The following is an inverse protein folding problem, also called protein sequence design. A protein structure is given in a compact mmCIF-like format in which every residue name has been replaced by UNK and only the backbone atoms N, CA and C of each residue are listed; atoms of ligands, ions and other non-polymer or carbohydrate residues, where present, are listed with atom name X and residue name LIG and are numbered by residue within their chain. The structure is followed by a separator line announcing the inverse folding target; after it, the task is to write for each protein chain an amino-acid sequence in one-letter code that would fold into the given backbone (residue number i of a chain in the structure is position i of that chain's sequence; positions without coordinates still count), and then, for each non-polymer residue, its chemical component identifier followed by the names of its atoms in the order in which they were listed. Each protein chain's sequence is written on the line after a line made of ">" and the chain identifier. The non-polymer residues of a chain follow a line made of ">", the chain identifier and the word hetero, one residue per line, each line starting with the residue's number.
data_IF_639360449266
#
_entry.id   IF_639360449266
#
_cell.length_a   1.000
_cell.length_b   1.000
_cell.length_c   1.000
_cell.angle_alpha   90.00
_cell.angle_beta   90.00
_cell.angle_gamma   90.00
#
_symmetry.space_group_name_H-M   'P 1'
#
loop_
_entity.id
_entity.type
_entity.pdbx_description
1 polymer ?
#
# COMPACT_ATOMS: atom_id res chain seq x y z
N UNK A 1 -15.53 1.75 7.62
CA UNK A 1 -14.27 1.10 7.96
C UNK A 1 -14.29 -0.19 6.87
N UNK A 2 -13.97 0.03 5.58
CA UNK A 2 -13.30 -0.95 4.35
C UNK A 2 -12.25 -1.55 4.29
N UNK A 3 -11.71 -1.90 5.24
CA UNK A 3 -10.10 -2.67 5.38
C UNK A 3 -10.11 -3.68 3.71
N UNK A 4 -9.52 -2.70 2.95
CA UNK A 4 -9.26 -3.28 1.91
C UNK A 4 -8.40 -4.60 1.32
N UNK A 5 -9.45 -5.35 0.97
CA UNK A 5 -9.09 -6.67 0.95
C UNK A 5 -7.63 -7.68 0.26
N UNK A 6 -6.74 -6.89 1.48
CA UNK A 6 -5.11 -7.51 0.49
C UNK A 6 -5.42 -8.53 1.06
N UNK A 7 -5.37 -8.71 2.42
CA UNK A 7 -5.72 -10.74 2.75
C UNK A 7 -6.18 -11.66 1.97
N UNK A 8 -7.33 -11.02 0.74
CA UNK A 8 -8.01 -11.95 0.45
C UNK A 8 -7.15 -12.69 -1.69
N UNK A 9 -6.06 -11.67 -1.79
CA UNK A 9 -5.16 -12.39 -2.92
C UNK A 9 -4.69 -13.51 -2.17
N UNK A 10 -3.95 -13.81 -1.30
CA UNK A 10 -3.12 -14.72 -1.10
C UNK A 10 -4.06 -16.05 -0.86
N UNK A 11 -5.08 -15.93 -0.32
CA UNK A 11 -6.58 -17.12 -0.48
C UNK A 11 -6.93 -17.02 -1.14
N UNK A 12 -6.85 -16.66 -2.66
CA UNK A 12 -7.55 -17.25 -3.92
C UNK A 12 -6.34 -17.66 -4.79
N UNK A 13 -5.07 -17.29 -4.47
CA UNK A 13 -3.90 -18.49 -4.94
C UNK A 13 -3.87 -19.83 -4.58
N UNK A 14 -3.97 -20.13 -3.35
CA UNK A 14 -4.07 -21.18 -2.32
C UNK A 14 -5.09 -21.39 -2.90
N UNK A 15 -6.79 -21.40 -2.77
CA UNK A 15 -8.21 -21.89 -3.68
C UNK A 15 -7.61 -22.43 -5.11
N UNK A 16 -6.79 -21.85 -5.84
CA UNK A 16 -6.45 -22.34 -7.45
C UNK A 16 -5.69 -22.94 -7.35
N UNK A 17 -4.54 -23.33 -6.54
CA UNK A 17 -3.49 -24.64 -6.25
C UNK A 17 -4.30 -25.73 -5.76
N UNK A 18 -5.23 -25.67 -4.93
CA UNK A 18 -5.95 -26.86 -4.35
C UNK A 18 -7.08 -27.16 -5.68
N UNK A 19 -7.69 -26.21 -6.24
CA UNK A 19 -8.72 -26.91 -7.27
C UNK A 19 -7.94 -27.51 -8.49
N UNK A 20 -6.85 -26.79 -8.77
CA UNK A 20 -5.74 -27.12 -9.72
C UNK A 20 -5.42 -28.92 -9.79
N UNK A 21 -5.19 -29.13 -8.01
CA UNK A 21 -4.61 -30.46 -7.57
C UNK A 21 -5.89 -31.49 -7.78
N UNK A 22 -6.97 -30.99 -7.34
CA UNK A 22 -7.99 -31.65 -7.39
C UNK A 22 -8.62 -32.21 -8.80
N UNK A 23 -8.65 -31.15 -9.55
CA UNK A 23 -9.04 -31.49 -10.65
C UNK A 23 -7.78 -32.89 -11.81
N UNK A 24 -6.42 -32.17 -11.57
CA UNK A 24 -5.78 -33.78 -11.75
C UNK A 24 -5.90 -35.16 -10.90
N UNK A 25 -6.24 -35.02 -9.97
CA UNK A 25 -7.02 -36.67 -9.05
C UNK A 25 -8.86 -36.48 -9.92
N UNK A 26 -9.03 -35.64 -10.41
CA UNK A 26 -10.76 -35.93 -11.13
C UNK A 26 -10.16 -36.84 -11.97
N UNK A 27 -9.01 -36.19 -13.02
CA UNK A 27 -8.80 -37.10 -14.69
C UNK A 27 -9.07 -38.52 -15.17
N UNK A 28 -8.95 -39.41 -14.10
CA UNK A 28 -8.88 -40.69 -13.77
C UNK A 28 -10.42 -41.17 -13.63
N UNK A 29 -11.21 -40.71 -12.94
CA UNK A 29 -12.48 -40.71 -12.12
C UNK A 29 -13.46 -39.87 -13.42
N UNK A 30 -13.78 -39.11 -13.92
CA UNK A 30 -14.02 -38.16 -14.86
C UNK A 30 -13.95 -37.28 -15.58
N UNK A 31 -14.04 -37.50 -17.02
CA UNK A 31 -13.18 -36.39 -17.51
C UNK A 31 -14.16 -35.26 -18.00
N UNK A 32 -15.88 -35.12 -17.03
CA UNK A 32 -16.60 -33.94 -17.00
C UNK A 32 -16.15 -33.36 -16.21
N UNK A 33 -16.03 -33.70 -15.02
CA UNK A 33 -15.35 -33.34 -13.98
C UNK A 33 -14.11 -32.56 -13.88
N UNK A 34 -13.58 -33.11 -14.57
CA UNK A 34 -11.82 -32.63 -15.02
C UNK A 34 -11.62 -30.94 -15.93
N UNK A 35 -12.93 -30.92 -16.88
CA UNK A 35 -12.77 -30.11 -17.29
C UNK A 35 -14.13 -28.83 -16.92
N UNK A 36 -14.54 -28.84 -15.68
CA UNK A 36 -15.07 -28.16 -14.96
C UNK A 36 -14.08 -27.27 -14.34
N UNK A 37 -13.76 -28.39 -13.02
CA UNK A 37 -12.52 -27.83 -11.91
C UNK A 37 -11.50 -26.87 -12.81
N UNK A 38 -11.03 -27.44 -13.97
CA UNK A 38 -10.11 -27.09 -14.52
C UNK A 38 -10.53 -25.79 -14.91
N UNK A 39 -11.75 -25.12 -15.72
CA UNK A 39 -12.20 -24.13 -15.86
C UNK A 39 -12.03 -22.66 -15.06
N UNK A 40 -12.69 -23.58 -13.72
CA UNK A 40 -12.94 -22.77 -12.10
C UNK A 40 -11.22 -22.49 -11.96
N UNK A 41 -10.47 -22.85 -12.05
CA UNK A 41 -9.19 -22.89 -11.82
C UNK A 41 -8.59 -22.19 -12.37
N UNK A 42 -8.74 -21.76 -13.83
CA UNK A 42 -8.30 -20.50 -15.07
C UNK A 42 -9.12 -19.55 -14.66
N UNK A 43 -10.51 -19.85 -14.28
CA UNK A 43 -10.91 -18.28 -13.92
C UNK A 43 -10.68 -17.79 -12.80
N UNK A 44 -10.06 -18.18 -12.30
CA UNK A 44 -9.95 -17.81 -10.60
C UNK A 44 -8.63 -17.41 -10.57
N UNK A 45 -7.62 -17.63 -11.48
CA UNK A 45 -6.16 -16.97 -11.85
C UNK A 45 -6.08 -15.90 -12.44
N UNK A 46 -7.54 -15.60 -13.29
CA UNK A 46 -7.66 -14.30 -14.69
C UNK A 46 -7.89 -13.70 -13.79
N UNK A 47 -9.43 -13.76 -12.43
CA UNK A 47 -9.47 -12.48 -11.49
C UNK A 47 -8.02 -12.01 -10.44
N UNK A 48 -7.74 -12.93 -10.30
CA UNK A 48 -6.44 -12.59 -9.32
C UNK A 48 -5.37 -11.80 -10.19
N UNK A 49 -4.87 -12.07 -11.41
CA UNK A 49 -4.04 -11.29 -12.63
C UNK A 49 -4.73 -9.51 -12.54
N UNK A 50 -5.97 -9.61 -12.80
CA UNK A 50 -6.67 -8.43 -13.33
C UNK A 50 -6.59 -7.82 -12.16
N UNK A 51 -6.90 -7.91 -10.94
CA UNK A 51 -7.00 -7.27 -9.84
C UNK A 51 -5.31 -6.98 -9.66
N UNK A 52 -4.55 -7.85 -9.38
CA UNK A 52 -3.33 -7.44 -8.86
C UNK A 52 -2.88 -6.53 -10.10
N UNK A 53 -3.17 -6.60 -11.51
CA UNK A 53 -2.54 -5.41 -13.04
C UNK A 53 -3.26 -4.04 -12.03
N UNK A 54 -4.97 -4.08 -12.13
CA UNK A 54 -5.85 -3.44 -11.62
C UNK A 54 -5.25 -2.29 -10.54
N UNK A 55 -4.31 -3.11 -9.60
CA UNK A 55 -4.03 -2.36 -8.42
C UNK A 55 -2.66 -1.94 -8.67
N UNK A 56 -1.95 -2.25 -9.56
CA UNK A 56 -0.40 -1.46 -9.73
C UNK A 56 -0.69 -0.51 -10.56
N UNK A 57 -1.79 -0.78 -11.08
CA UNK A 57 -2.28 0.98 -12.34
C UNK A 57 -2.53 1.89 -11.23
N UNK A 58 -3.33 1.55 -10.27
CA UNK A 58 -4.30 2.67 -9.60
C UNK A 58 -3.03 3.27 -8.22
N UNK A 59 -1.95 2.48 -7.95
CA UNK A 59 -0.91 3.00 -6.58
C UNK A 59 -0.12 3.83 -7.77
N UNK A 60 -0.02 3.93 -8.85
CA UNK A 60 0.95 4.43 -10.00
C UNK A 60 -0.10 5.58 -10.58
N UNK A 61 -1.04 5.66 -10.67
CA UNK A 61 -2.01 6.78 -11.09
C UNK A 61 -1.82 7.88 -10.20
N UNK A 62 -2.05 7.15 -9.00
CA UNK A 62 -2.84 8.18 -7.47
C UNK A 62 -1.54 8.77 -6.83
N UNK A 63 -0.23 8.04 -6.92
CA UNK A 63 1.11 8.60 -6.55
C UNK A 63 1.82 9.31 -7.64
N UNK A 64 1.18 9.27 -8.72
CA UNK A 64 1.41 10.32 -9.95
C UNK A 64 1.00 11.38 -9.53
N UNK A 65 -0.74 11.70 -9.40
CA UNK A 65 -1.07 12.75 -9.52
C UNK A 65 -1.15 13.76 -7.57
N UNK A 66 -0.96 12.64 -7.07
CA UNK A 66 -0.25 12.95 -5.68
C UNK A 66 0.89 14.12 -5.85
N UNK A 67 1.66 13.44 -6.42
CA UNK A 67 3.22 14.23 -6.40
C UNK A 67 3.69 15.06 -7.83
N UNK A 68 2.87 15.16 -8.86
CA UNK A 68 2.83 15.99 -9.74
C UNK A 68 2.03 16.99 -9.76
N UNK A 69 1.21 17.40 -8.63
CA UNK A 69 0.47 18.55 -8.20
C UNK A 69 1.25 19.43 -7.53
N UNK A 70 2.19 18.50 -6.56
CA UNK A 70 3.74 19.84 -6.66
C UNK A 70 4.61 19.73 -7.16
N UNK A 71 4.51 21.09 -7.66
CA UNK A 71 5.50 21.22 -8.59
C UNK A 71 6.88 20.56 -8.28
N UNK A 72 7.32 20.31 -9.46
CA UNK A 72 8.92 19.78 -9.27
C UNK A 72 8.88 18.01 -8.81
N UNK A 73 8.53 17.69 -8.03
CA UNK A 73 8.90 16.41 -7.47
C UNK A 73 8.37 14.93 -8.12
N UNK A 74 9.14 14.59 -8.66
CA UNK A 74 9.46 13.16 -9.06
C UNK A 74 9.24 12.40 -8.39
N UNK A 75 8.54 11.12 -8.69
CA UNK A 75 8.50 9.70 -7.76
C UNK A 75 10.06 9.23 -6.92
N UNK A 76 10.90 9.16 -8.25
CA UNK A 76 12.41 8.84 -8.36
C UNK A 76 13.37 9.55 -7.43
N UNK A 77 12.98 11.08 -7.17
CA UNK A 77 13.41 12.04 -6.03
C UNK A 77 13.11 11.01 -4.79
N UNK A 78 11.80 11.17 -4.45
CA UNK A 78 11.21 10.97 -3.24
C UNK A 78 11.63 9.61 -2.69
N UNK A 79 12.27 8.36 -3.48
CA UNK A 79 12.86 7.28 -3.17
C UNK A 79 13.98 7.79 -2.61
N UNK A 80 14.88 9.02 -3.15
CA UNK A 80 16.00 9.04 -2.62
C UNK A 80 16.61 10.05 -2.10
N UNK A 81 15.54 10.66 -1.59
CA UNK A 81 15.21 11.46 -0.40
C UNK A 81 15.89 10.72 1.10
N UNK A 82 16.55 11.80 1.67
CA UNK A 82 17.54 11.18 2.74
C UNK A 82 16.53 11.09 4.27
N UNK A 83 15.54 11.96 4.24
CA UNK A 83 14.25 11.73 5.16
C UNK A 83 12.95 10.29 5.03
N UNK A 84 12.61 10.01 5.72
CA UNK A 84 11.35 8.95 5.96
C UNK A 84 10.60 9.61 4.88
N UNK A 85 9.65 9.32 4.20
CA UNK A 85 8.88 10.42 3.21
C UNK A 85 7.65 9.06 3.09
N UNK A 86 6.21 9.91 3.35
CA UNK A 86 5.14 8.58 3.00
C UNK A 86 4.15 9.85 2.55
N UNK A 87 3.50 9.32 1.20
CA UNK A 87 2.62 9.90 0.50
C UNK A 87 1.40 9.11 0.58
N UNK A 88 0.38 10.11 1.80
CA UNK A 88 -1.45 9.82 1.52
C UNK A 88 -2.26 10.35 1.39
N UNK A 89 -3.18 9.18 0.83
CA UNK A 89 -4.26 9.45 0.22
C UNK A 89 -5.44 10.28 1.09
N UNK A 90 -6.81 10.64 0.46
CA UNK A 90 -7.14 11.68 1.02
C UNK A 90 -8.11 11.10 2.30
N UNK A 91 -8.01 9.72 2.26
CA UNK A 91 -8.67 8.73 3.69
C UNK A 91 -7.68 9.05 4.57
N UNK A 92 -6.21 9.13 4.68
CA UNK A 92 -5.45 8.82 5.62
C UNK A 92 -4.84 7.26 5.03
N UNK A 93 -5.22 7.12 3.88
CA UNK A 93 -4.47 5.77 3.47
C UNK A 93 -3.33 6.51 3.28
N UNK A 94 -1.69 5.31 2.97
CA UNK A 94 -0.66 5.47 3.00
C UNK A 94 -0.32 5.11 1.58
N UNK A 95 -0.25 5.51 0.50
CA UNK A 95 -0.72 5.42 -1.15
C UNK A 95 0.74 4.95 -1.43
N UNK A 96 1.78 5.38 -1.07
CA UNK A 96 3.33 4.88 -1.12
C UNK A 96 4.05 5.50 0.00
N UNK A 97 5.48 4.73 0.00
CA UNK A 97 6.05 5.30 1.21
C UNK A 97 7.88 4.99 0.74
N UNK A 98 8.89 5.59 1.16
CA UNK A 98 9.90 5.24 0.00
C UNK A 98 10.72 4.29 1.35
N UNK A 99 11.91 3.49 1.10
CA UNK A 99 12.62 2.58 1.66
C UNK A 99 13.20 3.19 2.89
N UNK A 100 13.35 4.47 3.19
CA UNK A 100 13.62 5.38 4.47
C UNK A 100 12.56 4.70 5.74
N UNK A 101 10.85 5.58 5.15
CA UNK A 101 10.19 4.97 6.22
C UNK A 101 9.88 3.59 6.31
N UNK A 102 10.24 2.85 5.27
CA UNK A 102 9.65 1.15 5.44
C UNK A 102 10.96 0.70 6.61
N UNK A 103 12.05 1.50 6.47
CA UNK A 103 13.12 1.07 7.75
C UNK A 103 13.05 1.57 9.16
N UNK A 104 12.06 2.77 9.29
CA UNK A 104 12.36 3.78 10.28
C UNK A 104 10.88 3.05 11.08
N UNK A 105 9.61 3.10 10.43
CA UNK A 105 8.50 3.19 10.97
C UNK A 105 7.84 1.89 10.97
N UNK A 106 8.37 0.56 9.85
CA UNK A 106 7.69 -0.62 9.71
C UNK A 106 8.70 -1.39 10.07
N UNK A 107 9.74 -1.46 10.33
CA UNK A 107 10.84 -2.72 10.55
C UNK A 107 11.35 -3.15 8.99
N UNK A 108 11.27 -2.56 7.96
CA UNK A 108 11.25 -3.20 6.70
C UNK A 108 10.16 -4.07 6.16
N UNK A 109 8.86 -3.92 6.51
CA UNK A 109 7.85 -4.11 6.32
C UNK A 109 7.22 -3.10 5.33
N UNK A 110 5.94 -3.43 4.27
CA UNK A 110 5.43 -2.21 3.79
C UNK A 110 4.85 -1.86 4.43
N UNK A 111 4.55 -0.50 4.32
CA UNK A 111 3.16 0.26 4.68
C UNK A 111 2.00 0.94 3.89
N UNK A 112 2.21 0.37 2.77
CA UNK A 112 0.91 0.65 1.69
C UNK A 112 -0.40 -0.10 2.27
N UNK A 113 -1.26 0.86 2.24
CA UNK A 113 -2.26 0.13 2.72
C UNK A 113 -3.12 0.58 4.03
N UNK A 114 -2.18 0.60 4.84
CA UNK A 114 -2.24 1.16 6.31
C UNK A 114 -2.75 2.91 6.49
N UNK A 115 -3.35 3.12 7.51
CA UNK A 115 -3.94 3.82 7.54
C UNK A 115 -2.50 5.27 8.23
N UNK A 116 -2.56 6.13 7.86
CA UNK A 116 -1.64 6.98 8.61
C UNK A 116 -1.65 7.55 10.01
N UNK A 117 -3.12 7.19 10.71
CA UNK A 117 -3.39 7.38 12.03
C UNK A 117 -2.46 5.57 12.98
N UNK A 118 -2.32 4.90 12.38
CA UNK A 118 -1.40 4.46 13.22
C UNK A 118 0.14 4.68 13.02
N UNK A 119 0.23 5.40 13.38
CA UNK A 119 2.00 6.14 13.59
C UNK A 119 1.94 7.56 13.59
N UNK A 120 0.78 8.23 13.71
CA UNK A 120 0.20 9.27 13.96
C UNK A 120 -1.07 9.49 14.90
N UNK A 121 -0.76 10.80 15.95
CA UNK A 121 -2.14 10.45 17.09
C UNK A 121 -2.96 11.91 16.34
N UNK A 122 -4.14 11.62 17.14
CA UNK A 122 -5.10 12.72 16.12
C UNK A 122 -4.87 14.18 16.53
N UNK A 123 -4.22 14.48 17.65
CA UNK A 123 -3.15 15.73 17.60
C UNK A 123 -2.88 16.22 16.74
N UNK A 124 -1.48 15.51 16.42
CA UNK A 124 -0.63 15.53 15.04
C UNK A 124 -1.46 15.44 14.04
N UNK A 125 -2.33 15.01 13.48
CA UNK A 125 -3.23 15.24 12.21
C UNK A 125 -3.29 16.07 11.92
N UNK A 126 -4.46 16.91 13.14
CA UNK A 126 -5.02 17.79 12.82
C UNK A 126 -4.17 19.67 12.84
N UNK A 127 -2.72 19.20 13.69
CA UNK A 127 -1.54 20.45 13.11
C UNK A 127 -0.86 19.82 11.98
N UNK A 128 -0.97 18.94 11.37
CA UNK A 128 -0.04 18.56 10.27
C UNK A 128 -1.16 19.26 9.25
N UNK A 129 -2.62 19.21 9.36
CA UNK A 129 -3.85 19.53 8.37
C UNK A 129 -3.73 21.12 8.04
N UNK A 130 -2.98 22.18 9.02
CA UNK A 130 -2.83 23.48 9.49
C UNK A 130 -1.39 23.91 8.52
N UNK A 131 -0.53 22.78 7.77
CA UNK A 131 0.47 23.26 7.70
C UNK A 131 2.21 23.25 8.31
N UNK A 132 1.33 23.16 9.68
CA UNK A 132 2.43 23.43 10.52
C UNK A 132 3.66 21.90 10.62
N UNK A 133 4.50 22.04 11.40
CA UNK A 133 5.67 20.88 11.38
C UNK A 133 5.13 20.33 13.18
N UNK A 134 4.91 19.19 13.13
CA UNK A 134 4.39 18.57 14.25
C UNK A 134 5.43 17.36 14.96
N UNK A 135 6.03 17.61 16.21
CA UNK A 135 7.10 16.78 16.43
C UNK A 135 6.36 14.94 17.46
N UNK A 136 6.56 14.18 16.93
CA UNK A 136 6.43 12.87 16.94
C UNK A 136 7.06 11.80 17.41
N UNK A 137 7.28 11.19 18.52
CA UNK A 137 7.86 10.25 18.85
C UNK A 137 7.21 8.62 18.44
N UNK A 138 8.07 8.26 17.76
CA UNK A 138 7.74 7.11 16.91
C UNK A 138 8.92 5.98 17.51
N UNK A 139 8.41 4.57 17.64
CA UNK A 139 9.71 4.38 18.35
C UNK A 139 10.58 4.25 19.14
N UNK A 140 10.36 5.25 19.97
CA UNK A 140 11.63 5.98 20.92
C UNK A 140 12.49 7.18 19.94
N UNK A 141 12.24 7.04 19.20
CA UNK A 141 12.78 8.31 18.06
C UNK A 141 11.75 9.53 17.84
N UNK A 142 12.57 10.51 18.19
CA UNK A 142 11.83 11.87 17.77
C UNK A 142 11.72 12.59 16.21
N UNK A 143 10.86 12.96 15.92
CA UNK A 143 10.71 13.17 14.45
C UNK A 143 10.23 14.73 14.58
N UNK A 144 10.12 16.06 13.45
CA UNK A 144 9.44 16.97 12.99
C UNK A 144 8.61 16.80 11.64
N UNK A 145 7.69 16.42 12.08
CA UNK A 145 6.73 15.88 10.40
C UNK A 145 6.43 17.06 9.73
N UNK A 146 6.43 16.84 8.90
CA UNK A 146 6.03 18.44 7.76
C UNK A 146 5.09 17.46 7.19
N UNK A 147 3.86 18.33 6.41
CA UNK A 147 2.87 17.44 5.56
C UNK A 147 2.66 18.73 4.61
N UNK A 148 3.20 18.75 3.26
CA UNK A 148 2.50 18.96 2.08
C UNK A 148 1.03 18.93 1.72
N UNK A 149 -0.23 19.20 1.70
CA UNK A 149 -1.58 18.80 1.01
C UNK A 149 -1.66 19.01 -0.04
N UNK A 150 -2.22 18.34 -0.92
CA UNK A 150 -2.60 18.56 -2.35
C UNK A 150 -3.99 18.28 -2.33
N UNK A 151 -5.08 18.39 -3.11
CA UNK A 151 -6.53 18.10 -3.49
C UNK A 151 -6.73 17.02 -3.29
N UNK A 152 -5.35 16.03 -3.88
CA UNK A 152 -5.47 14.98 -4.19
C UNK A 152 -5.29 13.44 -2.72
N UNK A 153 -4.69 14.38 -1.83
CA UNK A 153 -3.35 13.53 -0.50
C UNK A 153 -2.56 14.60 -0.26
N UNK A 154 -1.86 14.10 0.66
CA UNK A 154 -0.58 14.47 1.12
C UNK A 154 0.98 14.07 0.86
N UNK A 155 1.63 14.58 1.03
CA UNK A 155 3.10 13.86 0.68
C UNK A 155 3.67 14.18 2.22
N UNK A 156 4.41 13.74 3.23
CA UNK A 156 4.64 13.61 4.36
C UNK A 156 5.94 13.67 4.95
N UNK A 157 7.05 14.23 4.93
CA UNK A 157 8.44 14.41 5.69
C UNK A 157 8.78 14.05 6.81
N UNK A 158 9.33 13.12 7.19
CA UNK A 158 10.08 12.99 8.72
C UNK A 158 11.16 13.23 8.48
N UNK A 159 11.33 14.44 9.49
CA UNK A 159 13.11 14.68 9.94
C UNK A 159 13.34 14.10 11.37
N UNK A 160 14.31 13.50 11.53
CA UNK A 160 14.56 12.77 12.84
C UNK A 160 15.33 13.82 13.22
N UNK A 161 14.84 14.36 14.75
CA UNK A 161 15.74 15.14 15.56
C UNK A 161 16.67 14.36 16.51
N UNK A 162 17.95 14.46 15.59
CA UNK A 162 19.10 14.46 16.60
C UNK A 162 20.01 15.40 17.25
N UNK A 163 19.33 14.95 18.23
CA UNK A 163 20.53 15.83 19.34
C UNK A 163 21.56 14.97 19.97
#
# INVERSE_FOLDING_TARGET
>A
MRKRNWTLTPWFIIFSVIMFAMAVVSYDYSPVVFYIELGVSVLSLAVVLITSLRFTSYVKSTVKNIVGSIKGINEDYLEKFICPVAVIGRQGDIVWCNSRFRKAMCGGKGAEGDNIKAYLSGKEIDCLKKGEGCDVAIDGREYTVYCRSTGEGAVCEFIENTY
#
